data_IF_730774383545
#
_entry.id   IF_730774383545
#
_cell.length_a   1.000
_cell.length_b   1.000
_cell.length_c   1.000
_cell.angle_alpha   90.00
_cell.angle_beta   90.00
_cell.angle_gamma   90.00
#
_symmetry.space_group_name_H-M   'P 1'
#
loop_
_entity.id
_entity.type
_entity.pdbx_description
1 polymer ?
#
# COMPACT_ATOMS: atom_id res chain seq x y z
N UNK A 1 2.26 -17.62 -4.25
CA UNK A 1 2.80 -19.00 -3.01
C UNK A 1 2.21 -17.88 -1.91
N UNK A 2 1.73 -18.09 -0.72
CA UNK A 2 1.26 -17.04 0.26
C UNK A 2 2.45 -17.07 1.20
N UNK A 3 2.50 -15.65 1.11
CA UNK A 3 3.48 -14.97 2.15
C UNK A 3 2.71 -14.70 3.65
N UNK A 4 3.75 -15.39 4.46
CA UNK A 4 3.90 -15.16 5.86
C UNK A 4 5.06 -13.57 6.65
N UNK A 5 4.35 -13.33 7.72
CA UNK A 5 4.86 -11.84 8.20
C UNK A 5 6.42 -12.85 8.65
N UNK A 6 7.40 -12.07 8.12
CA UNK A 6 8.49 -11.83 9.08
C UNK A 6 8.70 -11.29 10.40
N UNK A 7 9.75 -11.84 10.91
CA UNK A 7 9.98 -10.91 12.98
C UNK A 7 10.01 -9.40 12.72
N UNK A 8 10.35 -8.87 11.71
CA UNK A 8 10.86 -7.33 11.49
C UNK A 8 9.04 -6.85 10.29
N UNK A 9 8.75 -7.25 9.96
CA UNK A 9 7.48 -6.86 9.61
C UNK A 9 6.36 -6.87 10.67
N UNK A 10 6.23 -8.13 11.22
CA UNK A 10 5.66 -8.31 12.69
C UNK A 10 5.78 -7.18 13.84
N UNK A 11 6.97 -6.70 14.03
CA UNK A 11 6.94 -5.49 14.26
C UNK A 11 6.84 -4.62 14.04
N UNK A 12 7.36 -3.87 12.71
CA UNK A 12 7.02 -2.79 11.65
C UNK A 12 5.37 -2.34 12.08
N UNK A 13 4.34 -3.67 11.78
CA UNK A 13 3.16 -3.66 12.11
C UNK A 13 2.04 -3.79 13.07
N UNK A 14 2.94 -4.10 14.49
CA UNK A 14 2.69 -4.49 15.47
C UNK A 14 1.42 -3.44 16.17
N UNK A 15 1.62 -2.04 15.72
CA UNK A 15 0.03 -1.69 15.82
C UNK A 15 -1.30 -2.10 15.22
N UNK A 16 -0.96 -2.59 14.20
CA UNK A 16 -2.05 -2.81 13.37
C UNK A 16 -2.53 -4.34 13.92
N UNK A 17 -1.35 -5.28 14.01
CA UNK A 17 -1.54 -6.65 14.79
C UNK A 17 -2.45 -7.08 16.29
N UNK A 18 -2.12 -5.73 17.00
CA UNK A 18 -3.39 -5.56 18.03
C UNK A 18 -4.78 -4.97 17.77
N UNK A 19 -4.68 -4.64 16.97
CA UNK A 19 -6.20 -4.59 16.94
C UNK A 19 -7.05 -5.55 16.48
N UNK A 20 -8.19 -5.89 17.36
CA UNK A 20 -9.08 -7.11 17.16
C UNK A 20 -9.68 -7.48 15.67
N UNK A 21 -9.71 -6.53 14.73
CA UNK A 21 -10.32 -7.53 13.59
C UNK A 21 -9.73 -7.13 12.09
N UNK A 22 -7.77 -6.76 13.02
CA UNK A 22 -6.65 -6.81 11.96
C UNK A 22 -5.78 -8.04 12.23
N UNK A 23 -5.37 -8.25 13.74
CA UNK A 23 -4.93 -9.57 14.76
C UNK A 23 -3.47 -9.99 13.12
N UNK A 24 -2.77 -11.17 13.18
CA UNK A 24 -2.07 -11.57 12.52
C UNK A 24 -2.29 -11.81 11.33
N UNK A 25 -3.72 -12.58 11.07
CA UNK A 25 -4.18 -13.34 9.79
C UNK A 25 -4.53 -12.21 8.85
N UNK A 26 -5.14 -11.18 9.47
CA UNK A 26 -5.75 -9.87 8.69
C UNK A 26 -4.11 -9.02 7.94
N UNK A 27 -2.97 -8.76 9.09
CA UNK A 27 -2.55 -8.46 8.11
C UNK A 27 -1.26 -9.39 7.36
N UNK A 28 -1.47 -10.72 7.72
CA UNK A 28 -0.71 -11.36 6.54
C UNK A 28 -1.87 -11.13 5.56
N UNK A 29 -3.27 -11.42 4.85
CA UNK A 29 -3.91 -10.68 4.25
C UNK A 29 -3.59 -9.96 3.48
N UNK A 30 -3.43 -8.62 3.98
CA UNK A 30 -2.83 -7.33 3.39
C UNK A 30 -1.47 -7.82 2.61
N UNK A 31 -0.49 -8.25 3.54
CA UNK A 31 0.73 -8.54 3.03
C UNK A 31 0.49 -9.38 1.42
N UNK A 32 -0.88 -10.20 1.40
CA UNK A 32 -0.71 -10.97 0.23
C UNK A 32 -1.91 -10.24 -0.68
N UNK A 33 -2.51 -9.30 -0.42
CA UNK A 33 -3.16 -8.55 -1.42
C UNK A 33 -2.66 -7.69 -2.32
N UNK A 34 -3.04 -7.68 -3.83
CA UNK A 34 -2.49 -6.93 -4.71
C UNK A 34 -3.78 -6.00 -4.93
N UNK A 35 -3.80 -4.51 -5.06
CA UNK A 35 -4.68 -4.23 -5.32
C UNK A 35 -4.43 -2.92 -6.49
N UNK A 36 -5.31 -2.30 -6.95
CA UNK A 36 -5.18 -1.81 -8.21
C UNK A 36 -6.18 -0.46 -7.99
N UNK A 37 -5.23 0.22 -8.29
CA UNK A 37 -5.88 1.66 -7.65
C UNK A 37 -5.51 2.60 -9.18
N UNK A 38 -7.21 2.99 -10.08
CA UNK A 38 -7.14 3.77 -11.48
C UNK A 38 -7.37 5.42 -11.22
N UNK A 39 -6.68 6.19 -11.30
CA UNK A 39 -6.36 7.37 -11.52
C UNK A 39 -5.38 8.05 -9.69
N UNK A 40 -4.48 8.52 -10.28
CA UNK A 40 -3.43 8.92 -9.26
C UNK A 40 -3.76 10.56 -8.97
N UNK A 41 -4.96 11.05 -9.28
CA UNK A 41 -4.95 12.28 -8.24
C UNK A 41 -5.42 12.35 -6.67
N UNK A 42 -5.59 13.65 -6.61
CA UNK A 42 -5.48 13.39 -4.65
C UNK A 42 -5.89 12.65 -3.58
N UNK A 43 -7.19 11.76 -4.46
CA UNK A 43 -7.83 10.61 -3.68
C UNK A 43 -7.14 9.56 -4.29
N UNK A 44 -6.42 9.10 -5.18
CA UNK A 44 -5.77 7.88 -5.86
C UNK A 44 -4.70 7.92 -4.81
N UNK A 45 -3.64 8.74 -4.46
CA UNK A 45 -2.28 9.48 -4.20
C UNK A 45 -3.01 9.01 -2.35
N UNK A 46 -3.76 9.74 -2.12
CA UNK A 46 -4.04 9.32 -0.36
C UNK A 46 -4.36 7.71 -0.13
N UNK A 47 -4.96 7.66 -0.94
CA UNK A 47 -5.30 5.45 -0.63
C UNK A 47 -4.32 5.03 -1.03
N UNK A 48 -3.47 5.14 -2.14
CA UNK A 48 -1.99 4.64 -2.42
C UNK A 48 -1.48 4.98 -1.29
N UNK A 49 -1.08 5.66 -0.54
CA UNK A 49 -0.11 6.23 0.40
C UNK A 49 -0.87 5.52 1.65
N UNK A 50 -1.92 5.41 2.25
CA UNK A 50 -2.38 4.60 3.50
C UNK A 50 -2.30 3.03 3.26
N UNK A 51 -2.62 2.55 1.79
CA UNK A 51 -2.86 0.83 1.56
C UNK A 51 -0.88 0.65 1.68
N UNK A 52 0.17 1.50 0.95
CA UNK A 52 1.17 0.93 1.53
C UNK A 52 1.51 1.01 2.83
N UNK A 53 1.61 2.26 3.35
CA UNK A 53 1.65 2.32 5.20
C UNK A 53 1.26 1.11 5.83
N UNK A 54 0.13 0.66 5.50
CA UNK A 54 -1.52 -0.74 5.92
C UNK A 54 0.18 -2.22 6.11
N UNK A 55 0.99 -1.89 4.95
CA UNK A 55 1.71 -3.17 4.53
C UNK A 55 1.23 -3.93 3.36
N UNK A 56 0.13 -3.72 2.56
CA UNK A 56 -0.31 -4.10 1.10
C UNK A 56 1.15 -4.78 0.41
N UNK A 57 0.79 -5.82 -0.11
CA UNK A 57 1.75 -6.76 -1.02
C UNK A 57 1.99 -6.43 -2.09
N UNK A 58 1.03 -5.85 -2.86
CA UNK A 58 1.60 -5.16 -4.02
C UNK A 58 0.26 -4.04 -4.37
N UNK A 59 0.87 -3.27 -5.32
CA UNK A 59 -0.37 -2.13 -5.40
C UNK A 59 0.38 -1.56 -6.86
N UNK A 60 -0.69 -1.60 -7.72
CA UNK A 60 -0.72 -1.42 -9.32
C UNK A 60 -1.63 0.04 -9.43
N UNK A 61 -0.66 1.23 -9.69
CA UNK A 61 -1.01 2.29 -9.45
C UNK A 61 -0.88 2.72 -11.91
N UNK A 62 -2.63 3.00 -11.76
CA UNK A 62 -2.77 2.98 -13.26
C UNK A 62 -3.00 4.34 -12.93
N UNK A 63 -2.43 5.74 -14.05
CA UNK A 63 -2.84 6.85 -14.04
C UNK A 63 -2.55 7.07 -15.53
N UNK A 64 -3.84 8.23 -16.44
CA UNK A 64 -3.26 7.90 -17.79
C UNK A 64 -2.87 9.73 -17.89
N UNK A 65 -2.93 10.47 -16.82
CA UNK A 65 -1.97 11.28 -16.73
C UNK A 65 -0.69 11.38 -16.60
N UNK A 66 0.12 12.48 -16.80
CA UNK A 66 1.40 12.61 -17.27
C UNK A 66 2.36 13.45 -16.29
N UNK A 67 2.97 13.35 -15.03
CA UNK A 67 3.53 14.47 -14.34
C UNK A 67 3.71 15.61 -14.69
N UNK A 68 3.18 16.14 -14.34
CA UNK A 68 3.71 17.66 -14.48
C UNK A 68 4.28 18.49 -13.39
N UNK A 69 5.18 19.17 -13.88
CA UNK A 69 6.33 19.52 -12.05
C UNK A 69 5.19 20.40 -11.50
N UNK A 70 3.98 20.80 -11.91
CA UNK A 70 3.66 21.43 -11.03
C UNK A 70 3.20 20.62 -9.78
N UNK A 71 2.51 19.37 -9.99
CA UNK A 71 2.31 18.79 -9.40
C UNK A 71 2.86 17.09 -8.38
N UNK A 72 4.09 18.30 -8.15
CA UNK A 72 5.68 17.41 -7.42
C UNK A 72 5.68 17.95 -6.51
N UNK A 73 4.27 17.61 -5.28
CA UNK A 73 4.58 17.91 -3.83
C UNK A 73 4.59 16.09 -3.01
N UNK A 74 5.70 15.96 -2.61
CA UNK A 74 6.25 14.77 -1.67
C UNK A 74 5.40 13.49 -2.47
N UNK A 75 5.19 12.90 -3.18
CA UNK A 75 5.32 11.33 -3.26
C UNK A 75 5.97 10.27 -2.91
N UNK A 76 5.60 9.19 -2.35
CA UNK A 76 6.41 8.29 -1.15
C UNK A 76 6.36 7.07 -2.01
N UNK A 77 5.35 6.62 -3.55
CA UNK A 77 5.28 5.51 -3.44
C UNK A 77 5.27 5.41 -4.92
N UNK A 78 7.11 4.82 -5.06
CA UNK A 78 7.24 4.07 -6.48
C UNK A 78 6.49 2.80 -6.59
N UNK A 79 5.07 3.07 -7.48
CA UNK A 79 4.38 1.30 -7.91
C UNK A 79 5.37 1.82 -9.47
N UNK A 80 5.30 0.24 -10.43
CA UNK A 80 5.44 -0.48 -11.57
C UNK A 80 4.46 0.14 -12.00
N UNK A 81 4.87 1.76 -12.92
CA UNK A 81 3.80 2.33 -13.74
C UNK A 81 3.98 1.19 -15.11
N UNK A 82 2.84 0.55 -15.31
CA UNK A 82 1.70 0.23 -16.80
C UNK A 82 1.71 1.06 -17.46
#
# INVERSE_FOLDING_TARGET
MSKSLTNQQAMRYNRHIVLPKVDLDGQEALLNANICIIGIGGLGTAAATSLCASGVGSLTLIDHDTVEATNLQGKPCLANKM
#
